data_IF_124590894218
#
_entry.id   IF_124590894218
#
_cell.length_a   1.000
_cell.length_b   1.000
_cell.length_c   1.000
_cell.angle_alpha   90.00
_cell.angle_beta   90.00
_cell.angle_gamma   90.00
#
_symmetry.space_group_name_H-M   'P 1'
#
loop_
_entity.id
_entity.type
_entity.pdbx_description
1 polymer ?
#
# COMPACT_ATOMS: atom_id res chain seq x y z
N UNK A 1 19.26 -18.90 -9.46
CA UNK A 1 19.75 -19.70 -7.99
C UNK A 1 19.00 -19.43 -6.92
N UNK A 2 18.71 -20.77 -6.57
CA UNK A 2 17.50 -21.02 -5.03
C UNK A 2 16.67 -20.67 -4.76
N UNK A 3 15.22 -20.81 -5.89
CA UNK A 3 14.04 -20.43 -5.22
C UNK A 3 13.87 -21.94 -4.09
N UNK A 4 13.95 -22.75 -4.41
CA UNK A 4 14.09 -24.32 -3.49
C UNK A 4 15.20 -24.40 -2.29
N UNK A 5 16.07 -23.88 -2.56
CA UNK A 5 17.01 -24.14 -1.35
C UNK A 5 16.49 -23.05 0.17
N UNK A 6 16.64 -24.37 0.94
CA UNK A 6 16.21 -24.04 2.63
C UNK A 6 17.17 -24.49 3.48
N UNK A 7 17.64 -23.44 4.66
CA UNK A 7 18.64 -23.82 5.60
C UNK A 7 18.25 -25.37 6.53
N UNK A 8 18.19 -26.36 6.78
CA UNK A 8 17.69 -27.05 7.59
C UNK A 8 18.67 -27.33 9.15
N UNK A 9 18.05 -27.79 10.23
CA UNK A 9 18.34 -28.11 11.31
C UNK A 9 19.57 -28.74 11.27
N UNK A 10 20.80 -28.60 12.17
CA UNK A 10 21.74 -29.54 12.07
C UNK A 10 21.91 -30.25 13.74
N UNK A 11 20.78 -29.90 14.48
CA UNK A 11 20.23 -30.05 16.00
C UNK A 11 21.71 -28.98 16.45
N UNK A 12 22.69 -28.99 15.97
CA UNK A 12 23.72 -27.65 16.96
C UNK A 12 22.77 -26.54 17.11
N UNK A 13 23.00 -26.17 18.97
CA UNK A 13 22.47 -25.26 18.82
C UNK A 13 23.69 -24.17 19.67
N UNK A 14 23.39 -22.79 19.56
CA UNK A 14 24.24 -21.41 20.22
C UNK A 14 23.25 -20.93 20.95
N UNK A 15 23.93 -20.19 22.54
CA UNK A 15 23.02 -19.62 22.95
C UNK A 15 23.92 -18.43 23.26
N UNK A 16 23.32 -17.07 22.25
CA UNK A 16 24.03 -15.77 22.50
C UNK A 16 23.50 -14.95 23.46
N UNK A 17 23.60 -14.30 24.23
CA UNK A 17 23.50 -13.31 25.04
C UNK A 17 23.34 -12.15 24.20
N UNK A 18 21.85 -11.31 24.80
CA UNK A 18 21.55 -10.30 23.71
C UNK A 18 20.15 -9.75 24.73
N UNK A 19 20.06 -8.07 24.75
CA UNK A 19 18.96 -7.31 25.39
C UNK A 19 18.19 -7.22 24.59
N UNK A 20 18.24 -7.36 22.98
CA UNK A 20 17.26 -6.93 22.36
C UNK A 20 16.92 -7.75 21.25
N UNK A 21 16.29 -8.15 20.76
CA UNK A 21 15.87 -9.06 19.35
C UNK A 21 15.14 -8.21 18.24
N UNK A 22 15.46 -7.87 17.33
CA UNK A 22 15.00 -7.19 16.13
C UNK A 22 14.31 -8.23 14.92
N UNK A 23 13.52 -8.75 14.37
CA UNK A 23 12.92 -9.74 13.06
C UNK A 23 12.91 -8.84 11.60
N UNK A 24 14.23 -9.03 10.61
CA UNK A 24 13.83 -8.08 9.50
C UNK A 24 13.85 -8.92 8.24
N UNK A 25 12.88 -10.12 8.36
CA UNK A 25 12.83 -10.90 7.62
C UNK A 25 11.72 -10.74 6.79
N UNK A 26 11.61 -9.86 6.05
CA UNK A 26 10.39 -9.15 5.27
C UNK A 26 8.78 -9.40 5.66
N UNK A 27 7.68 -9.04 4.73
CA UNK A 27 6.73 -8.75 5.05
C UNK A 27 5.57 -9.50 4.03
N UNK A 28 4.35 -9.42 4.47
CA UNK A 28 3.51 -9.69 3.61
C UNK A 28 1.93 -9.01 3.26
N UNK A 29 1.52 -8.90 1.91
CA UNK A 29 0.34 -7.89 1.88
C UNK A 29 -0.45 -8.92 3.10
N UNK A 30 -1.81 -8.20 3.59
CA UNK A 30 -3.08 -8.36 4.72
C UNK A 30 -4.10 -8.39 3.25
N UNK A 31 -5.56 -9.67 3.42
CA UNK A 31 -6.47 -9.56 2.78
C UNK A 31 -7.48 -8.05 2.96
N UNK A 32 -7.91 -7.30 2.02
CA UNK A 32 -8.45 -6.04 2.11
C UNK A 32 -9.87 -6.46 2.63
N UNK A 33 -10.59 -6.91 1.56
CA UNK A 33 -12.22 -7.40 1.39
C UNK A 33 -12.46 -8.82 0.52
N UNK A 34 -13.50 -9.62 1.21
CA UNK A 34 -13.60 -10.65 0.62
C UNK A 34 -14.00 -10.96 -0.72
N UNK A 35 -13.88 -9.53 -1.74
CA UNK A 35 -13.95 -9.52 -3.22
C UNK A 35 -12.66 -9.49 -3.91
N UNK A 36 -11.68 -9.71 -3.14
CA UNK A 36 -10.69 -9.75 -3.67
C UNK A 36 -9.20 -10.97 -3.37
N UNK A 37 -9.55 -11.58 -4.57
CA UNK A 37 -8.75 -12.91 -3.86
C UNK A 37 -7.14 -12.68 -3.33
N UNK A 38 -6.85 -13.74 -2.83
CA UNK A 38 -5.86 -13.59 -1.61
C UNK A 38 -4.88 -14.63 -1.67
N UNK A 39 -3.65 -14.42 -2.17
CA UNK A 39 -3.15 -15.88 -1.79
C UNK A 39 -1.85 -15.55 -0.69
N UNK A 40 -2.61 -16.24 0.30
CA UNK A 40 -1.87 -16.24 1.84
C UNK A 40 -0.10 -17.06 1.97
N UNK A 41 -0.11 -17.90 0.79
CA UNK A 41 1.26 -18.53 1.12
C UNK A 41 2.55 -17.26 0.74
N UNK A 42 2.08 -16.81 -0.45
CA UNK A 42 3.00 -15.58 -1.06
C UNK A 42 2.77 -14.47 -0.14
N UNK A 43 1.27 -14.04 0.24
CA UNK A 43 1.07 -12.66 0.64
C UNK A 43 0.81 -11.95 -0.05
N UNK A 44 -0.11 -12.01 -1.70
CA UNK A 44 0.09 -11.09 -2.74
C UNK A 44 -1.74 -11.32 -3.31
N UNK A 45 -1.94 -10.41 -4.01
CA UNK A 45 -3.47 -10.43 -4.99
C UNK A 45 -2.57 -11.44 -6.21
N UNK A 46 -3.22 -12.48 -6.23
CA UNK A 46 -3.03 -13.19 -7.53
C UNK A 46 -3.62 -12.28 -8.65
N UNK A 47 -2.60 -12.28 -10.06
CA UNK A 47 -2.71 -11.64 -10.94
C UNK A 47 -2.06 -11.41 -11.86
N UNK A 48 -2.56 -12.02 -13.31
CA UNK A 48 -1.51 -11.62 -14.68
C UNK A 48 -1.44 -10.26 -15.28
N UNK A 49 0.15 -10.13 -14.98
CA UNK A 49 0.77 -8.64 -15.44
C UNK A 49 -0.04 -7.44 -14.79
N UNK A 50 -0.99 -7.81 -13.70
CA UNK A 50 -1.38 -6.34 -12.50
C UNK A 50 -2.92 -6.07 -13.34
N UNK A 51 -3.33 -7.63 -13.73
CA UNK A 51 -4.84 -7.79 -13.54
C UNK A 51 -4.93 -8.94 -12.82
N UNK A 52 -5.88 -8.19 -11.50
CA UNK A 52 -6.68 -9.52 -10.43
C UNK A 52 -7.31 -10.66 -11.30
N UNK A 53 -6.63 -12.04 -10.78
CA UNK A 53 -7.39 -13.05 -11.25
C UNK A 53 -8.42 -13.41 -11.62
N UNK A 54 -9.07 -13.95 -12.42
CA UNK A 54 -10.66 -13.33 -12.05
C UNK A 54 -11.99 -12.69 -11.68
N UNK A 55 -11.32 -11.76 -11.33
CA UNK A 55 -11.79 -10.24 -11.18
C UNK A 55 -11.82 -9.20 -12.56
N UNK A 56 -12.67 -9.29 -13.04
CA UNK A 56 -12.67 -7.78 -14.65
C UNK A 56 -12.75 -6.82 -13.51
N UNK A 57 -11.55 -5.43 -14.14
CA UNK A 57 -11.53 -4.36 -13.96
C UNK A 57 -11.10 -3.94 -12.72
N UNK A 58 -10.65 -4.75 -11.97
CA UNK A 58 -9.77 -4.70 -10.78
C UNK A 58 -7.90 -4.96 -11.40
N UNK A 59 -7.60 -4.14 -10.79
CA UNK A 59 -6.03 -4.17 -11.01
C UNK A 59 -5.15 -4.27 -9.65
N UNK A 60 -3.65 -4.59 -9.31
CA UNK A 60 -2.85 -4.53 -8.46
C UNK A 60 -1.46 -3.64 -9.06
N UNK A 61 -0.52 -2.68 -8.22
CA UNK A 61 0.23 -2.61 -8.43
C UNK A 61 1.63 -2.76 -7.57
N UNK A 62 2.59 -2.76 -7.36
CA UNK A 62 3.50 -2.50 -6.60
C UNK A 62 3.86 -3.63 -5.50
N UNK A 63 4.13 -3.79 -4.64
CA UNK A 63 4.37 -5.30 -3.23
C UNK A 63 3.01 -5.73 -2.82
N UNK A 64 1.63 -4.82 -2.95
CA UNK A 64 0.60 -6.46 -3.58
C UNK A 64 0.50 -7.44 -4.86
N UNK A 65 1.14 -6.70 -5.63
CA UNK A 65 1.18 -7.76 -6.59
C UNK A 65 2.62 -8.34 -6.93
N UNK A 66 3.73 -8.00 -6.53
CA UNK A 66 4.89 -8.53 -6.63
C UNK A 66 5.44 -9.15 -5.15
N UNK A 67 4.72 -9.23 -4.15
CA UNK A 67 5.98 -9.15 -3.17
C UNK A 67 6.56 -8.48 -2.57
N UNK A 68 7.43 -8.14 -0.98
CA UNK A 68 7.69 -6.93 -0.60
C UNK A 68 9.40 -7.11 -0.91
N UNK A 69 9.98 -6.88 -2.36
CA UNK A 69 11.18 -7.10 -2.65
C UNK A 69 11.22 -5.96 -3.72
N UNK A 70 12.16 -5.44 -3.95
CA UNK A 70 12.46 -4.17 -4.55
C UNK A 70 12.36 -2.95 -4.15
N UNK A 71 12.89 -1.83 -4.60
CA UNK A 71 13.49 -0.49 -4.31
C UNK A 71 12.07 0.22 -5.22
N UNK A 72 12.19 1.52 -4.31
CA UNK A 72 10.93 2.69 -5.19
C UNK A 72 11.28 2.56 -6.52
N UNK A 73 12.14 2.57 -7.27
CA UNK A 73 12.20 2.54 -8.87
C UNK A 73 11.81 1.21 -9.21
N UNK A 74 11.82 -0.15 -8.79
CA UNK A 74 11.14 -0.93 -9.10
C UNK A 74 9.60 -1.30 -8.82
N UNK A 75 9.33 -0.68 -8.24
CA UNK A 75 7.92 -0.43 -7.46
C UNK A 75 6.85 0.83 -8.70
N UNK A 76 7.82 1.83 -9.24
CA UNK A 76 7.88 2.48 -10.37
C UNK A 76 7.63 1.68 -12.14
N UNK A 77 8.81 1.72 -11.91
CA UNK A 77 8.34 0.43 -13.29
C UNK A 77 7.55 -0.28 -13.25
N UNK A 78 6.97 -1.18 -12.15
CA UNK A 78 6.03 -2.60 -11.88
C UNK A 78 4.34 -1.44 -12.23
N UNK A 79 4.53 -0.20 -11.40
CA UNK A 79 3.75 0.00 -11.63
C UNK A 79 2.83 0.33 -13.17
N UNK A 80 4.32 1.37 -13.70
CA UNK A 80 3.57 1.39 -15.32
C UNK A 80 2.92 0.64 -15.85
N UNK A 81 3.59 -0.82 -15.99
CA UNK A 81 3.09 -1.54 -16.53
C UNK A 81 2.08 -2.45 -16.21
N UNK A 82 1.58 -2.43 -14.84
CA UNK A 82 0.03 -2.29 -14.48
C UNK A 82 -0.91 -1.12 -14.98
N UNK A 83 -0.79 -0.06 -15.43
CA UNK A 83 -1.29 0.87 -15.46
C UNK A 83 -0.85 1.06 -17.30
N UNK A 84 -0.44 0.01 -17.81
CA UNK A 84 -0.20 0.46 -19.49
C UNK A 84 -1.26 -0.71 -19.64
N UNK A 85 -1.47 -1.98 -18.64
CA UNK A 85 -2.55 -2.69 -18.76
C UNK A 85 -3.92 -2.47 -18.73
N UNK A 86 -4.27 -1.52 -17.76
CA UNK A 86 -5.35 -0.63 -17.55
C UNK A 86 -5.85 0.12 -18.84
N UNK A 87 -5.09 1.00 -19.43
CA UNK A 87 -5.14 1.68 -20.54
C UNK A 87 -5.36 1.10 -21.67
N UNK A 88 -5.09 -0.18 -22.06
CA UNK A 88 -4.79 -0.97 -23.15
C UNK A 88 -6.27 -1.93 -23.47
N UNK A 89 -6.81 -2.09 -21.90
CA UNK A 89 -7.84 -2.88 -21.56
C UNK A 89 -9.22 -1.85 -22.00
N UNK A 90 -8.92 -0.80 -21.15
CA UNK A 90 -9.87 0.51 -21.45
C UNK A 90 -10.13 0.64 -23.09
N UNK A 91 -8.96 0.37 -23.80
CA UNK A 91 -9.03 0.92 -25.54
C UNK A 91 -9.52 -0.03 -26.08
N UNK A 92 -9.26 -1.62 -25.19
CA UNK A 92 -9.97 -2.42 -26.26
C UNK A 92 -11.39 -2.34 -25.93
N UNK A 93 -12.23 -1.65 -25.01
CA UNK A 93 -13.34 -1.84 -24.65
C UNK A 93 -13.83 -3.06 -23.58
N UNK A 94 -12.94 -3.03 -23.04
CA UNK A 94 -12.75 -4.74 -21.54
C UNK A 94 -13.28 -3.86 -20.62
N UNK A 95 -13.45 -3.01 -20.66
CA UNK A 95 -14.12 -2.34 -19.04
C UNK A 95 -15.15 -2.07 -19.15
N UNK A 96 -16.22 -1.97 -18.09
CA UNK A 96 -17.59 -1.34 -18.27
C UNK A 96 -17.60 -0.14 -18.99
N UNK A 97 -18.59 -0.54 -19.76
CA UNK A 97 -19.01 0.87 -20.41
C UNK A 97 -19.90 2.09 -19.72
N UNK A 98 -20.42 3.08 -20.47
CA UNK A 98 -21.19 4.04 -20.28
C UNK A 98 -20.41 5.10 -18.95
N UNK A 99 -21.63 5.85 -18.15
CA UNK A 99 -21.24 6.72 -17.12
C UNK A 99 -20.97 6.05 -15.87
N UNK A 100 -19.97 6.60 -15.26
CA UNK A 100 -19.34 6.16 -14.18
C UNK A 100 -18.77 7.13 -13.26
N UNK A 101 -19.96 7.28 -11.72
CA UNK A 101 -20.21 8.64 -10.96
C UNK A 101 -18.85 8.93 -10.42
N UNK A 102 -17.78 7.83 -10.19
CA UNK A 102 -16.54 7.93 -9.17
C UNK A 102 -16.62 9.06 -8.10
N UNK A 103 -16.05 9.56 -7.98
CA UNK A 103 -15.32 10.31 -6.40
C UNK A 103 -17.30 10.73 -5.89
N UNK A 104 -18.75 11.33 -6.53
CA UNK A 104 -19.46 11.70 -6.44
C UNK A 104 -20.39 10.53 -6.08
N UNK A 105 -20.17 9.26 -6.02
CA UNK A 105 -20.94 8.09 -5.62
C UNK A 105 -20.20 8.15 -4.30
N UNK A 106 -19.18 7.62 -3.89
CA UNK A 106 -18.40 7.26 -3.42
C UNK A 106 -18.50 8.43 -1.88
N UNK A 107 -18.63 9.74 -2.29
CA UNK A 107 -18.38 10.59 -1.37
C UNK A 107 -19.78 11.00 -0.61
N UNK A 108 -21.07 10.23 -0.77
CA UNK A 108 -22.42 10.33 -0.77
C UNK A 108 -22.16 9.00 0.33
N UNK A 109 -21.89 7.80 -0.48
CA UNK A 109 -21.70 6.87 0.93
C UNK A 109 -20.76 7.30 1.84
N UNK A 110 -19.87 7.99 1.89
CA UNK A 110 -18.39 8.25 3.15
C UNK A 110 -19.48 9.26 3.67
N UNK A 111 -20.25 9.76 3.53
CA UNK A 111 -20.63 10.87 4.53
C UNK A 111 -22.03 10.33 4.92
N UNK A 112 -23.24 9.18 4.12
CA UNK A 112 -23.89 8.42 5.48
C UNK A 112 -23.26 7.43 6.31
N UNK A 113 -22.13 6.93 5.99
CA UNK A 113 -21.36 7.10 7.06
C UNK A 113 -20.73 7.27 8.39
N UNK A 114 -20.52 8.95 7.86
CA UNK A 114 -20.28 9.39 8.47
C UNK A 114 -18.27 9.42 8.81
N UNK A 115 -17.97 9.24 7.79
CA UNK A 115 -16.66 9.14 6.93
C UNK A 115 -16.24 10.31 6.85
N UNK A 116 -15.30 11.40 7.37
CA UNK A 116 -14.49 12.16 7.08
C UNK A 116 -13.23 11.76 6.30
N UNK A 117 -13.25 12.38 4.83
CA UNK A 117 -11.84 11.77 4.15
C UNK A 117 -10.88 13.48 4.16
N UNK A 118 -9.53 12.89 4.74
CA UNK A 118 -8.68 13.82 4.18
C UNK A 118 -8.37 13.76 2.92
N UNK A 119 -8.63 15.66 2.53
CA UNK A 119 -7.95 15.87 1.17
C UNK A 119 -6.50 16.23 1.20
N UNK A 120 -6.33 16.01 0.00
CA UNK A 120 -5.11 16.85 -0.37
C UNK A 120 -4.26 17.90 0.09
N UNK A 121 -5.00 19.10 0.38
CA UNK A 121 -4.74 20.55 1.16
C UNK A 121 -5.07 20.54 2.18
N UNK A 122 -5.72 19.15 2.49
CA UNK A 122 -5.29 19.09 4.69
C UNK A 122 -4.21 18.46 5.22
N UNK A 123 -4.12 17.42 4.08
CA UNK A 123 -2.49 17.16 4.00
C UNK A 123 -1.21 18.04 4.26
N UNK A 124 -1.61 18.89 2.78
CA UNK A 124 -0.73 19.94 3.32
C UNK A 124 -0.71 21.13 4.39
N UNK A 125 -1.25 21.28 5.65
CA UNK A 125 -1.86 22.02 6.47
C UNK A 125 -0.83 21.32 7.28
N UNK A 126 -0.65 19.99 7.44
CA UNK A 126 -0.13 19.16 8.50
C UNK A 126 1.49 18.84 7.79
N UNK A 127 1.42 18.68 6.74
CA UNK A 127 3.05 18.72 6.06
C UNK A 127 3.51 20.63 6.40
N UNK A 128 2.93 21.60 6.62
CA UNK A 128 3.32 22.60 6.77
C UNK A 128 3.77 22.62 8.22
N UNK A 129 2.56 22.23 9.01
CA UNK A 129 3.02 22.50 10.72
C UNK A 129 4.31 21.45 10.82
N UNK A 130 4.40 20.12 10.37
CA UNK A 130 5.42 19.41 10.85
C UNK A 130 6.70 19.87 10.43
N UNK A 131 6.74 20.49 8.94
CA UNK A 131 7.77 21.35 8.70
C UNK A 131 8.58 22.44 9.63
N UNK A 132 7.36 23.35 10.16
CA UNK A 132 7.70 24.36 10.92
C UNK A 132 7.79 23.85 12.35
N UNK A 133 7.45 23.09 12.41
CA UNK A 133 8.18 22.40 14.55
C UNK A 133 9.37 22.23 13.85
N UNK A 134 10.13 21.66 12.60
CA UNK A 134 11.70 21.01 12.83
C UNK A 134 12.32 21.73 12.80
N UNK A 135 12.16 23.29 12.09
CA UNK A 135 12.69 24.56 12.10
C UNK A 135 13.61 24.77 13.24
N UNK A 136 12.63 24.82 14.51
CA UNK A 136 13.41 24.88 16.03
C UNK A 136 14.23 24.22 16.59
N UNK A 137 14.64 23.09 15.89
CA UNK A 137 15.51 21.90 16.39
C UNK A 137 16.51 21.56 14.86
N UNK A 138 16.47 22.79 13.90
CA UNK A 138 17.18 22.15 12.64
C UNK A 138 16.94 20.92 11.75
N UNK A 139 15.66 20.16 12.53
CA UNK A 139 15.27 18.77 11.69
C UNK A 139 14.53 19.81 10.45
N UNK A 140 14.22 18.69 9.31
CA UNK A 140 13.43 18.79 8.00
C UNK A 140 11.79 18.85 8.39
N UNK A 141 11.27 17.99 9.30
CA UNK A 141 10.72 18.38 9.90
C UNK A 141 10.29 17.45 11.50
N UNK A 142 9.50 17.47 12.43
CA UNK A 142 8.75 17.40 13.60
C UNK A 142 7.66 16.27 13.56
N UNK A 143 7.57 15.39 12.68
CA UNK A 143 6.29 14.21 12.50
C UNK A 143 5.61 14.74 14.00
N UNK A 144 3.99 14.13 13.52
CA UNK A 144 2.56 14.36 14.45
C UNK A 144 2.49 12.74 14.72
N UNK A 145 2.99 12.28 15.54
CA UNK A 145 2.28 11.25 16.26
C UNK A 145 0.96 10.21 16.45
N UNK A 146 0.52 11.49 17.07
CA UNK A 146 -1.12 11.06 17.78
C UNK A 146 -1.72 11.35 16.63
N UNK A 147 -2.87 10.44 16.04
CA UNK A 147 -3.62 10.60 14.97
C UNK A 147 -4.95 11.91 15.61
N UNK A 148 -5.00 11.93 16.81
CA UNK A 148 -6.12 12.68 17.51
C UNK A 148 -5.72 14.33 17.43
N UNK A 149 -4.00 14.94 17.04
CA UNK A 149 -3.67 15.58 16.95
C UNK A 149 -3.56 15.79 15.43
N UNK A 150 -3.18 15.03 14.57
CA UNK A 150 -2.85 15.20 13.54
C UNK A 150 -4.86 15.66 12.97
N UNK A 151 -5.55 14.91 13.17
CA UNK A 151 -7.18 15.00 13.10
C UNK A 151 -7.64 16.64 13.56
N UNK A 152 -7.46 16.91 14.88
CA UNK A 152 -7.59 18.24 15.34
C UNK A 152 -6.54 19.52 14.37
N UNK A 153 -6.02 19.32 14.41
CA UNK A 153 -4.80 20.35 13.11
C UNK A 153 -5.99 20.90 11.59
N UNK A 154 -6.45 19.36 11.45
CA UNK A 154 -7.50 19.83 10.19
C UNK A 154 -8.37 20.63 10.50
N UNK A 155 -9.48 20.35 11.71
CA UNK A 155 -10.32 20.49 11.83
C UNK A 155 -11.43 19.33 11.75
N UNK A 156 -10.92 18.38 11.93
CA UNK A 156 -11.45 16.86 11.70
C UNK A 156 -12.00 16.27 13.58
#
# INVERSE_FOLDING_TARGET
>A
VGEATRAVPTRAMEDLPCGLVLSSIGYKSRPIDPSVPFDYKLGVIPNVEGRVTDVPGLYCSGWVKRGPTGVIATTMTDSFLSGQMLLQDLKAGLLPSGPRPGSAAIQALLSSRGVQPVSFSDWEKLDAEEVARGQGTGRPREKLVDPQEMLHLLGH
#
